data_IF_523599282106
#
_entry.id   IF_523599282106
#
_cell.length_a   1.000
_cell.length_b   1.000
_cell.length_c   1.000
_cell.angle_alpha   90.00
_cell.angle_beta   90.00
_cell.angle_gamma   90.00
#
_symmetry.space_group_name_H-M   'P 1'
#
loop_
_entity.id
_entity.type
_entity.pdbx_description
1 polymer ?
#
# COMPACT_ATOMS: atom_id res chain seq x y z
N UNK A 1 -11.28 34.19 1.16
CA UNK A 1 -10.40 33.97 1.87
C UNK A 1 -10.18 32.51 1.08
N UNK A 2 -9.34 32.54 -0.48
CA UNK A 2 -9.30 30.86 -1.32
C UNK A 2 -8.24 30.96 -1.57
N UNK A 3 -6.92 31.36 -1.22
CA UNK A 3 -5.90 31.10 -1.79
C UNK A 3 -4.76 30.30 -0.87
N UNK A 4 -4.89 29.02 -0.81
CA UNK A 4 -3.77 28.29 -0.45
C UNK A 4 -3.76 26.46 -0.66
N UNK A 5 -4.69 26.16 -1.22
CA UNK A 5 -5.03 24.83 -1.52
C UNK A 5 -4.72 24.13 -2.82
N UNK A 6 -3.57 24.61 -3.65
CA UNK A 6 -2.47 24.10 -4.54
C UNK A 6 -1.52 24.06 -4.54
N UNK A 7 -0.70 23.89 -3.25
CA UNK A 7 0.68 23.24 -3.51
C UNK A 7 1.11 22.32 -2.79
N UNK A 8 -0.07 21.40 -2.29
CA UNK A 8 0.10 19.88 -1.61
C UNK A 8 -0.04 18.70 -2.85
N UNK A 9 -0.21 18.98 -3.43
CA UNK A 9 -0.27 17.89 -4.61
C UNK A 9 0.88 18.10 -5.56
N UNK A 10 2.32 18.82 -5.49
CA UNK A 10 2.53 18.76 -6.96
C UNK A 10 4.45 18.16 -6.14
N UNK A 11 4.79 17.59 -5.03
CA UNK A 11 5.80 17.33 -4.81
C UNK A 11 5.70 15.86 -4.68
N UNK A 12 4.19 15.22 -4.32
CA UNK A 12 4.34 13.56 -5.33
C UNK A 12 3.69 13.34 -6.14
N UNK A 13 3.92 13.78 -7.08
CA UNK A 13 3.32 13.92 -8.55
C UNK A 13 4.42 14.07 -9.39
N UNK A 14 5.80 14.55 -8.57
CA UNK A 14 7.15 14.28 -10.05
C UNK A 14 7.68 13.23 -10.34
N UNK A 15 7.22 11.97 -9.35
CA UNK A 15 7.95 10.89 -9.59
C UNK A 15 6.83 9.28 -10.13
N UNK A 16 5.84 9.83 -9.88
CA UNK A 16 4.46 9.05 -9.89
C UNK A 16 4.40 8.44 -11.58
N UNK A 17 4.77 8.91 -12.56
CA UNK A 17 4.52 9.33 -13.74
C UNK A 17 5.02 8.34 -14.66
N UNK A 18 5.67 6.96 -14.29
CA UNK A 18 6.37 5.58 -14.50
C UNK A 18 5.33 4.64 -14.79
N UNK A 19 4.64 4.18 -13.53
CA UNK A 19 3.66 3.54 -13.19
C UNK A 19 2.23 3.06 -13.79
N UNK A 20 1.41 4.06 -14.48
CA UNK A 20 0.62 4.07 -15.38
C UNK A 20 -0.27 3.58 -16.32
N UNK A 21 0.71 2.34 -17.14
CA UNK A 21 0.83 2.26 -18.57
C UNK A 21 0.73 0.51 -19.07
N UNK A 22 -0.14 -0.32 -18.06
CA UNK A 22 -0.19 -1.66 -17.82
C UNK A 22 -0.93 -3.06 -17.09
N UNK A 23 -1.91 -2.52 -16.86
CA UNK A 23 -2.85 -3.06 -16.40
C UNK A 23 -5.01 -2.95 -16.34
N UNK A 24 -4.72 -2.53 -17.72
CA UNK A 24 -6.27 -2.79 -18.71
C UNK A 24 -5.69 -3.56 -19.68
N UNK A 25 -5.84 -4.88 -19.42
CA UNK A 25 -6.09 -6.07 -20.12
C UNK A 25 -6.51 -7.36 -19.77
N UNK A 26 -7.24 -7.69 -19.12
CA UNK A 26 -7.97 -8.57 -19.12
C UNK A 26 -8.72 -8.99 -18.10
N UNK A 27 -10.24 -8.46 -19.07
CA UNK A 27 -11.73 -9.01 -18.56
C UNK A 27 -12.63 -9.12 -19.64
N UNK A 28 -12.16 -10.59 -20.74
CA UNK A 28 -13.16 -11.05 -21.36
C UNK A 28 -13.39 -12.18 -21.83
N UNK A 29 -13.93 -12.97 -20.92
CA UNK A 29 -14.29 -14.66 -21.16
C UNK A 29 -14.88 -14.61 -20.14
N UNK A 30 -16.63 -14.22 -20.36
CA UNK A 30 -17.72 -14.80 -20.09
C UNK A 30 -18.09 -15.81 -21.29
N UNK A 31 -18.04 -17.41 -20.70
CA UNK A 31 -18.67 -18.43 -21.65
C UNK A 31 -19.43 -19.14 -20.52
N UNK A 32 -21.11 -18.93 -20.46
CA UNK A 32 -21.86 -19.96 -19.86
C UNK A 32 -21.20 -21.27 -19.90
N UNK A 33 -21.64 -22.11 -19.09
CA UNK A 33 -21.61 -23.17 -18.89
C UNK A 33 -22.23 -24.23 -17.65
N UNK A 34 -23.51 -23.90 -17.94
CA UNK A 34 -24.97 -24.68 -16.86
C UNK A 34 -23.89 -26.46 -16.10
N UNK A 35 -24.44 -26.47 -14.73
CA UNK A 35 -24.33 -28.19 -14.35
C UNK A 35 -24.06 -27.14 -12.86
N UNK A 36 -25.21 -27.26 -12.02
CA UNK A 36 -26.10 -27.50 -10.79
C UNK A 36 -25.21 -28.46 -9.67
N UNK A 37 -24.49 -28.56 -8.93
CA UNK A 37 -24.45 -29.77 -8.21
C UNK A 37 -24.47 -28.71 -7.20
N UNK A 38 -24.81 -29.69 -5.73
CA UNK A 38 -25.03 -29.29 -4.65
C UNK A 38 -24.03 -29.75 -3.67
N UNK A 39 -22.59 -29.21 -3.65
CA UNK A 39 -21.83 -29.71 -2.63
C UNK A 39 -21.55 -29.35 -1.76
N UNK A 40 -21.96 -30.13 -0.37
CA UNK A 40 -22.00 -29.57 1.04
C UNK A 40 -20.84 -29.62 1.34
N UNK A 41 -20.05 -28.82 2.61
CA UNK A 41 -19.21 -28.67 3.45
C UNK A 41 -18.20 -28.75 2.75
N UNK A 42 -17.16 -28.41 3.18
CA UNK A 42 -16.04 -27.82 3.82
C UNK A 42 -15.39 -26.46 4.13
N UNK A 43 -16.08 -26.21 5.07
CA UNK A 43 -15.30 -24.96 5.70
C UNK A 43 -13.81 -25.32 6.45
N UNK A 44 -12.77 -25.39 5.00
CA UNK A 44 -11.55 -25.49 5.24
C UNK A 44 -11.19 -24.32 5.69
N UNK A 45 -11.14 -23.95 7.41
CA UNK A 45 -10.55 -22.61 7.78
C UNK A 45 -8.85 -23.23 7.68
N UNK A 46 -8.64 -22.89 6.29
CA UNK A 46 -6.79 -22.76 5.95
C UNK A 46 -6.58 -21.96 7.01
N UNK A 47 -5.74 -22.82 8.08
CA UNK A 47 -4.82 -22.22 9.04
C UNK A 47 -3.50 -21.85 7.67
N UNK A 48 -3.67 -20.60 7.10
CA UNK A 48 -2.63 -20.22 6.34
C UNK A 48 -1.42 -19.84 7.27
N UNK A 49 -1.10 -20.97 7.67
CA UNK A 49 0.50 -20.99 8.03
C UNK A 49 1.20 -19.84 7.34
N UNK A 50 1.02 -18.88 8.11
CA UNK A 50 1.80 -17.90 7.47
C UNK A 50 3.21 -18.25 7.50
N UNK A 51 3.40 -18.18 6.16
CA UNK A 51 4.89 -18.35 5.63
C UNK A 51 5.91 -17.58 6.08
N UNK A 52 6.81 -17.84 7.14
CA UNK A 52 7.80 -16.35 7.50
C UNK A 52 8.17 -15.83 6.77
N UNK A 53 8.44 -14.12 7.25
CA UNK A 53 8.59 -13.20 5.75
C UNK A 53 10.17 -13.37 5.80
N UNK A 54 10.58 -13.30 4.39
CA UNK A 54 12.46 -13.48 4.08
C UNK A 54 12.94 -12.19 4.91
N UNK A 55 13.69 -12.11 5.57
CA UNK A 55 14.42 -11.28 6.33
C UNK A 55 14.42 -9.69 5.39
N UNK A 56 15.12 -9.83 4.22
CA UNK A 56 14.79 -8.53 3.46
C UNK A 56 14.22 -7.78 2.96
N UNK A 57 12.67 -9.12 2.60
CA UNK A 57 11.35 -8.05 2.34
C UNK A 57 10.84 -7.78 3.66
N UNK A 58 10.78 -8.51 4.76
CA UNK A 58 10.46 -7.18 5.88
C UNK A 58 11.08 -6.06 6.55
N UNK A 59 12.74 -5.86 6.22
CA UNK A 59 13.42 -5.05 6.53
C UNK A 59 13.09 -3.83 5.30
N UNK A 60 12.35 -3.89 4.53
CA UNK A 60 12.08 -2.96 3.86
C UNK A 60 10.24 -2.48 3.89
N UNK A 61 9.41 -3.64 3.96
CA UNK A 61 8.17 -3.62 4.05
C UNK A 61 7.73 -2.76 5.40
N UNK A 62 8.86 -3.34 6.56
CA UNK A 62 8.04 -2.55 7.77
C UNK A 62 8.49 -1.07 7.76
N UNK A 63 9.64 -0.67 7.11
CA UNK A 63 9.81 1.01 7.39
C UNK A 63 9.09 1.62 6.44
N UNK A 64 8.62 1.13 5.04
CA UNK A 64 7.96 1.20 4.44
C UNK A 64 6.85 2.07 4.64
N UNK A 65 6.04 0.82 5.30
CA UNK A 65 4.59 0.75 5.97
C UNK A 65 4.55 1.67 7.00
N UNK A 66 5.34 1.92 7.88
CA UNK A 66 5.66 2.38 9.35
C UNK A 66 5.73 3.95 8.79
N UNK A 67 6.47 4.27 7.96
CA UNK A 67 6.10 5.87 7.04
C UNK A 67 5.52 6.58 6.66
N UNK A 68 4.58 5.45 5.73
CA UNK A 68 3.66 5.59 5.07
C UNK A 68 2.53 6.34 5.85
N UNK A 69 2.26 5.49 7.01
CA UNK A 69 1.19 5.42 8.28
C UNK A 69 1.58 6.67 8.75
N UNK A 70 2.39 6.96 9.57
CA UNK A 70 2.88 8.36 10.21
C UNK A 70 2.82 9.75 9.36
N UNK A 71 2.85 9.49 8.16
CA UNK A 71 3.05 10.60 6.83
C UNK A 71 1.67 10.84 7.11
N UNK A 72 0.62 9.94 6.99
CA UNK A 72 -1.08 9.92 7.02
C UNK A 72 -1.54 10.24 8.43
N UNK A 73 -1.02 10.08 9.36
CA UNK A 73 -1.08 10.17 10.54
C UNK A 73 -0.97 11.81 11.25
N UNK A 74 0.54 11.76 10.87
CA UNK A 74 0.77 13.33 10.21
C UNK A 74 -0.54 14.51 9.67
N UNK A 75 -0.79 13.99 8.97
CA UNK A 75 -1.44 14.91 7.68
C UNK A 75 -2.84 14.81 8.59
N UNK A 76 -3.81 13.65 8.72
CA UNK A 76 -4.85 13.56 10.02
C UNK A 76 -4.90 14.49 10.83
N UNK A 77 -3.56 14.48 11.84
CA UNK A 77 -3.75 15.23 12.93
C UNK A 77 -3.71 16.91 12.87
N UNK A 78 -3.07 17.30 11.63
CA UNK A 78 -3.12 18.65 11.15
C UNK A 78 -4.30 18.83 10.71
N UNK A 79 -5.42 18.15 9.67
CA UNK A 79 -6.35 18.71 9.04
C UNK A 79 -6.52 19.74 8.51
N UNK A 80 -7.57 20.24 8.13
CA UNK A 80 -7.71 21.86 7.10
C UNK A 80 -7.55 22.79 7.52
N UNK A 81 -6.67 22.71 8.94
CA UNK A 81 -6.42 23.93 9.58
C UNK A 81 -5.10 24.65 8.80
N UNK A 82 -4.63 25.89 8.60
CA UNK A 82 -3.55 26.67 9.16
C UNK A 82 -2.38 26.21 9.93
N UNK A 83 -1.25 25.43 9.17
CA UNK A 83 -0.57 25.20 10.31
C UNK A 83 0.82 25.99 10.24
N UNK A 84 1.56 26.23 11.48
CA UNK A 84 2.94 27.16 11.30
C UNK A 84 4.00 26.40 10.58
N UNK A 85 4.48 27.27 10.04
CA UNK A 85 5.57 26.93 9.11
C UNK A 85 6.79 25.49 9.88
N UNK A 86 6.77 25.35 11.04
CA UNK A 86 7.67 24.53 11.86
C UNK A 86 6.84 23.34 11.44
N UNK A 87 5.56 23.42 12.03
CA UNK A 87 4.50 21.94 11.73
C UNK A 87 4.61 21.78 10.07
N UNK A 88 4.40 22.25 9.15
CA UNK A 88 4.31 21.97 7.23
C UNK A 88 5.96 21.95 7.44
N UNK A 89 7.09 22.23 8.05
CA UNK A 89 8.38 21.32 7.61
C UNK A 89 8.55 20.17 7.74
N UNK A 90 7.85 19.90 9.64
CA UNK A 90 7.70 18.32 9.91
C UNK A 90 7.24 17.32 8.64
N UNK A 91 5.72 18.30 8.49
CA UNK A 91 4.93 17.15 7.64
C UNK A 91 5.52 16.88 6.18
N UNK A 92 6.04 17.59 5.57
CA UNK A 92 6.70 17.93 4.38
C UNK A 92 7.62 16.79 4.43
N UNK A 93 8.88 16.76 5.56
CA UNK A 93 10.28 15.94 5.95
C UNK A 93 9.07 14.23 6.26
N UNK A 94 8.26 14.25 6.54
CA UNK A 94 7.44 12.81 6.87
C UNK A 94 7.17 12.62 5.21
N UNK A 95 6.19 12.98 4.75
CA UNK A 95 5.88 12.96 3.33
C UNK A 95 6.77 12.68 2.33
N UNK A 96 7.89 13.18 2.35
CA UNK A 96 8.86 12.73 1.56
C UNK A 96 9.93 11.22 1.86
N UNK A 97 10.06 10.91 3.59
CA UNK A 97 10.67 9.87 3.68
C UNK A 97 9.58 8.82 3.44
N UNK A 98 8.56 8.82 3.31
CA UNK A 98 7.42 8.13 2.93
C UNK A 98 7.68 8.04 1.66
N UNK A 99 7.69 9.31 0.73
CA UNK A 99 7.75 8.70 -0.62
C UNK A 99 8.61 7.60 -0.90
N UNK A 100 9.83 8.32 -0.54
CA UNK A 100 11.41 7.28 -0.67
C UNK A 100 11.12 6.05 -0.11
N UNK A 101 10.56 5.94 0.60
CA UNK A 101 10.62 4.27 0.96
C UNK A 101 9.63 3.92 0.50
N UNK A 102 8.33 3.91 0.33
CA UNK A 102 7.42 3.06 -0.54
C UNK A 102 8.02 3.03 -2.43
N UNK A 103 8.79 4.60 -2.59
CA UNK A 103 9.33 4.20 -4.03
C UNK A 103 10.44 3.04 -4.28
N UNK A 104 11.47 2.68 -3.29
CA UNK A 104 12.10 2.08 -3.16
C UNK A 104 11.71 0.17 -3.03
N UNK A 105 10.08 0.59 -2.12
CA UNK A 105 9.71 -1.02 -1.74
C UNK A 105 8.90 -1.26 -3.13
N UNK A 106 8.24 -0.08 -4.17
CA UNK A 106 7.46 -0.51 -5.33
C UNK A 106 8.20 -0.86 -5.91
N UNK A 107 9.45 -0.28 -6.48
CA UNK A 107 10.55 -0.58 -7.22
C UNK A 107 10.77 -2.08 -6.93
N UNK A 108 11.15 -2.70 -5.85
CA UNK A 108 11.58 -3.83 -5.64
C UNK A 108 11.17 -4.95 -5.51
N UNK A 109 9.73 -5.13 -5.04
CA UNK A 109 8.53 -5.79 -4.97
C UNK A 109 7.58 -5.85 -5.90
N UNK A 110 6.89 -4.82 -5.91
CA UNK A 110 5.47 -4.60 -7.00
C UNK A 110 6.15 -3.98 -8.25
N UNK A 111 7.11 -3.69 -9.04
CA UNK A 111 7.31 -3.70 -10.32
C UNK A 111 7.08 -4.33 -10.98
N UNK A 112 7.63 -4.47 -12.48
CA UNK A 112 7.31 -5.79 -13.34
C UNK A 112 9.03 -6.26 -13.42
N UNK A 113 9.61 -5.64 -13.26
CA UNK A 113 10.56 -6.01 -13.09
C UNK A 113 11.26 -6.79 -11.15
N UNK A 114 10.51 -6.71 -9.93
CA UNK A 114 10.74 -6.80 -9.22
C UNK A 114 10.80 -8.43 -8.69
N UNK A 115 9.13 -8.83 -8.46
CA UNK A 115 8.73 -10.01 -8.33
C UNK A 115 8.56 -10.56 -9.66
N UNK A 116 9.43 -12.39 -9.55
CA UNK A 116 8.74 -12.94 -10.63
C UNK A 116 6.95 -13.27 -10.43
N UNK A 117 6.24 -13.59 -11.36
CA UNK A 117 4.76 -13.98 -11.25
C UNK A 117 4.64 -15.04 -10.10
N UNK A 118 5.37 -16.34 -10.27
CA UNK A 118 5.70 -17.74 -9.66
C UNK A 118 6.69 -17.36 -8.11
N UNK A 119 6.95 -15.57 -7.68
CA UNK A 119 7.48 -15.93 -6.41
C UNK A 119 6.02 -16.07 -5.29
N UNK A 120 7.06 -17.20 -4.97
CA UNK A 120 6.34 -17.06 -3.34
C UNK A 120 5.88 -16.02 -2.42
N UNK A 121 6.71 -15.20 -2.23
CA UNK A 121 6.22 -13.51 -1.50
C UNK A 121 5.19 -13.26 -1.90
N UNK A 122 4.32 -13.63 -3.48
CA UNK A 122 3.33 -13.09 -3.96
C UNK A 122 1.67 -13.59 -3.32
N UNK A 123 2.12 -15.15 -2.90
CA UNK A 123 1.10 -15.57 -1.86
C UNK A 123 1.03 -15.06 -0.16
N UNK A 124 2.03 -14.72 0.37
CA UNK A 124 2.31 -13.98 1.21
C UNK A 124 1.24 -12.85 1.32
N UNK A 125 0.13 -13.07 2.51
CA UNK A 125 -0.69 -11.79 3.06
C UNK A 125 -0.19 -10.59 3.11
N UNK A 126 1.04 -10.12 3.68
CA UNK A 126 1.56 -9.27 4.09
C UNK A 126 1.94 -8.24 2.65
N UNK A 127 2.35 -9.23 2.02
CA UNK A 127 2.42 -8.28 1.02
C UNK A 127 1.15 -8.16 -0.32
N UNK A 128 -0.15 -8.75 0.05
CA UNK A 128 -1.26 -8.54 -0.84
C UNK A 128 -1.57 -7.39 -0.03
N UNK A 129 -1.74 -7.14 1.52
CA UNK A 129 -1.99 -6.13 2.07
C UNK A 129 -1.28 -4.89 1.77
N UNK A 130 -0.32 -4.89 1.82
CA UNK A 130 0.71 -4.20 1.74
C UNK A 130 0.56 -3.42 -0.28
N UNK A 131 0.51 -4.26 -1.11
CA UNK A 131 0.21 -4.19 -2.55
C UNK A 131 -1.29 -3.32 -2.17
N UNK A 132 -2.45 -3.76 -1.73
CA UNK A 132 -3.35 -2.77 -2.28
C UNK A 132 -3.93 -1.80 -1.34
N UNK A 133 -2.68 -1.34 -0.13
CA UNK A 133 -2.81 -0.39 0.64
C UNK A 133 -1.74 0.74 -0.44
N UNK A 134 -0.76 0.18 -0.95
CA UNK A 134 -0.46 1.27 -2.60
C UNK A 134 -1.06 1.40 -3.18
N UNK A 135 -1.59 0.73 -3.84
CA UNK A 135 -2.74 0.63 -4.55
C UNK A 135 -3.92 1.80 -4.54
N UNK A 136 -4.88 1.89 -3.49
CA UNK A 136 -5.58 3.27 -2.45
C UNK A 136 -4.85 4.24 -2.57
N UNK A 137 -3.95 3.85 -2.37
CA UNK A 137 -2.96 5.27 -1.63
C UNK A 137 -2.76 6.02 -3.14
N UNK A 138 -2.55 5.20 -4.47
CA UNK A 138 -2.03 5.73 -5.60
C UNK A 138 -3.60 6.58 -5.60
N UNK A 139 -4.43 5.89 -5.89
CA UNK A 139 -5.48 5.85 -6.81
C UNK A 139 -6.30 6.97 -5.81
N UNK A 140 -6.09 7.81 -4.53
CA UNK A 140 -6.38 8.56 -4.22
C UNK A 140 -6.04 9.88 -3.90
N UNK A 141 -4.60 9.16 -4.33
CA UNK A 141 -3.93 11.29 -4.71
C UNK A 141 -3.94 11.32 -6.15
N UNK A 142 -4.07 9.99 -7.02
CA UNK A 142 -4.45 10.40 -8.45
C UNK A 142 -6.12 11.15 -8.60
N UNK A 143 -6.74 10.69 -7.62
CA UNK A 143 -8.47 11.31 -7.65
C UNK A 143 -8.58 12.76 -6.86
N UNK A 144 -7.62 12.84 -5.79
CA UNK A 144 -7.58 13.97 -5.04
C UNK A 144 -8.81 13.62 -3.89
N UNK A 145 -8.71 12.20 -3.33
CA UNK A 145 -9.31 11.78 -2.50
C UNK A 145 -8.93 10.72 -1.10
N UNK A 146 -7.76 11.21 -0.99
CA UNK A 146 -6.83 10.98 0.10
C UNK A 146 -7.29 11.54 1.25
N UNK A 147 -7.96 12.45 1.66
CA UNK A 147 -8.18 12.84 2.75
C UNK A 147 -10.02 11.88 3.10
N UNK A 148 -10.46 11.21 2.77
CA UNK A 148 -11.52 10.19 2.47
C UNK A 148 -10.68 8.49 2.64
N UNK A 149 -9.63 8.30 2.18
CA UNK A 149 -9.08 7.05 2.03
C UNK A 149 -8.07 6.91 3.52
N UNK A 150 -8.11 8.16 3.71
CA UNK A 150 -6.74 7.94 5.18
C UNK A 150 -6.90 7.15 6.05
N UNK A 151 -7.70 7.38 6.96
CA UNK A 151 -8.32 6.31 7.55
C UNK A 151 -8.26 5.07 7.47
N UNK A 152 -8.90 4.54 6.51
CA UNK A 152 -8.59 3.22 5.79
C UNK A 152 -7.04 2.91 5.47
N UNK A 153 -6.67 3.77 4.87
CA UNK A 153 -5.41 3.31 4.65
C UNK A 153 -4.05 3.44 6.17
N UNK A 154 -4.86 4.00 7.22
CA UNK A 154 -4.00 3.86 8.05
C UNK A 154 -3.84 2.68 9.07
N UNK A 155 -5.57 2.13 8.87
CA UNK A 155 -5.99 1.16 9.79
C UNK A 155 -5.09 -0.22 8.70
N UNK A 156 -5.10 -0.09 7.90
CA UNK A 156 -4.45 -1.40 6.27
C UNK A 156 -3.27 -1.49 6.73
N UNK A 157 -2.67 -0.50 6.82
CA UNK A 157 -1.30 0.02 7.05
C UNK A 157 -0.68 -0.71 7.98
N UNK A 158 -1.68 -0.48 9.39
CA UNK A 158 -1.26 -1.42 10.65
C UNK A 158 -1.81 -3.11 10.81
N UNK A 159 -2.56 -3.16 10.50
CA UNK A 159 -2.72 -4.74 10.09
C UNK A 159 -1.57 -5.40 8.77
N UNK A 160 -0.99 -4.64 7.61
CA UNK A 160 0.52 -4.79 7.47
C UNK A 160 1.56 -5.13 8.81
N UNK A 161 1.79 -4.13 9.24
CA UNK A 161 2.78 -4.35 10.23
C UNK A 161 2.68 -5.17 11.67
N UNK A 162 1.27 -5.10 11.90
CA UNK A 162 0.83 -6.60 12.99
C UNK A 162 1.29 -7.60 12.33
N UNK A 163 0.83 -8.30 10.84
CA UNK A 163 1.21 -9.45 10.31
C UNK A 163 2.76 -9.06 10.27
N UNK A 164 3.72 -8.46 9.91
CA UNK A 164 4.85 -8.00 9.97
C UNK A 164 5.62 -8.80 10.89
N UNK A 165 4.90 -8.49 12.03
CA UNK A 165 5.39 -8.90 13.40
C UNK A 165 4.94 -10.56 13.71
N UNK A 166 3.73 -10.38 13.57
CA UNK A 166 3.27 -11.84 13.78
C UNK A 166 3.51 -12.86 13.36
N UNK A 167 4.07 -12.82 11.88
CA UNK A 167 4.54 -14.01 10.86
C UNK A 167 6.03 -14.69 11.49
N UNK A 168 6.44 -13.82 12.16
CA UNK A 168 8.26 -14.08 12.44
C UNK A 168 9.04 -13.75 11.40
N UNK A 169 10.26 -14.10 11.43
CA UNK A 169 11.53 -13.30 10.11
C UNK A 169 11.91 -15.34 9.96
N UNK A 170 11.95 -15.15 8.77
CA UNK A 170 12.69 -16.39 8.24
C UNK A 170 14.49 -15.84 7.99
N UNK A 171 15.20 -16.44 8.71
CA UNK A 171 16.36 -15.89 8.78
C UNK A 171 17.22 -17.13 7.72
N UNK A 172 17.61 -16.22 6.32
CA UNK A 172 17.89 -17.20 5.41
C UNK A 172 19.66 -16.76 5.79
#
# INVERSE_FOLDING_TARGET
MARLRVLRASLLALTLTFWSRAWVASRRGVVHGMLALPLPALADVIRLQQAPLPKEYRDSLVPAAQALKEALEAEESVGDAFIGEEAEKTLSGLEQKAGQLIQKYGERYMSERGLRPDDPLRDNQAYFLMEDAVNIFEVAVKTDQLPKARGKLIAKLQEVLDLAEKVGIQES
#
